data_IF_292308951084
#
_entry.id   IF_292308951084
#
_cell.length_a   1.000
_cell.length_b   1.000
_cell.length_c   1.000
_cell.angle_alpha   90.00
_cell.angle_beta   90.00
_cell.angle_gamma   90.00
#
_symmetry.space_group_name_H-M   'P 1'
#
loop_
_entity.id
_entity.type
_entity.pdbx_description
1 polymer ?
#
# COMPACT_ATOMS: atom_id res chain seq x y z
N UNK A 1 -2.72 33.51 -68.26
CA UNK A 1 -2.77 31.86 -68.13
C UNK A 1 -1.34 31.75 -67.30
N UNK A 2 -0.60 32.82 -66.27
CA UNK A 2 0.60 32.22 -65.61
C UNK A 2 0.78 32.75 -64.33
N UNK A 3 -0.23 32.65 -63.44
CA UNK A 3 -0.47 33.01 -62.31
C UNK A 3 -0.15 31.90 -61.02
N UNK A 4 -0.85 30.73 -61.52
CA UNK A 4 -1.08 29.63 -60.86
C UNK A 4 -0.22 28.49 -60.31
N UNK A 5 0.80 28.55 -60.77
CA UNK A 5 2.24 27.82 -61.06
C UNK A 5 3.04 28.04 -59.97
N UNK A 6 2.85 29.47 -59.41
CA UNK A 6 3.77 29.69 -58.16
C UNK A 6 3.53 29.19 -57.10
N UNK A 7 2.17 29.30 -56.40
CA UNK A 7 1.71 28.58 -55.03
C UNK A 7 1.91 27.22 -54.75
N UNK A 8 2.25 26.24 -55.62
CA UNK A 8 2.82 25.75 -55.65
C UNK A 8 4.06 25.07 -55.02
N UNK A 9 4.69 25.83 -55.18
CA UNK A 9 6.24 25.90 -54.57
C UNK A 9 6.47 25.98 -53.49
N UNK A 10 5.76 26.96 -53.24
CA UNK A 10 5.98 27.40 -51.75
C UNK A 10 5.35 26.58 -50.62
N UNK A 11 4.50 26.05 -50.78
CA UNK A 11 3.46 24.92 -49.98
C UNK A 11 4.75 23.64 -49.83
N UNK A 12 5.29 23.07 -50.63
CA UNK A 12 6.07 21.93 -50.82
C UNK A 12 7.22 22.23 -50.21
N UNK A 13 7.75 23.15 -49.38
CA UNK A 13 8.97 23.40 -48.76
C UNK A 13 9.09 24.00 -47.23
N UNK A 14 7.21 24.11 -46.98
CA UNK A 14 6.93 23.71 -45.40
C UNK A 14 6.81 22.59 -44.63
N UNK A 15 7.10 21.26 -45.16
CA UNK A 15 6.95 20.37 -44.97
C UNK A 15 8.02 19.31 -44.62
N UNK A 16 9.13 19.80 -44.85
CA UNK A 16 10.26 19.53 -43.97
C UNK A 16 11.12 20.33 -42.79
N UNK A 17 10.81 20.44 -41.71
CA UNK A 17 10.65 20.38 -40.52
C UNK A 17 11.07 18.59 -40.07
N UNK A 18 12.61 18.56 -40.33
CA UNK A 18 13.11 17.69 -39.23
C UNK A 18 12.08 17.49 -37.73
N UNK A 19 11.65 16.38 -37.36
CA UNK A 19 11.32 15.87 -36.35
C UNK A 19 12.77 15.47 -35.34
N UNK A 20 13.12 17.08 -34.83
CA UNK A 20 13.91 16.60 -33.99
C UNK A 20 13.39 15.52 -33.37
N UNK A 21 13.96 14.36 -33.07
CA UNK A 21 13.48 13.45 -31.89
C UNK A 21 14.15 14.17 -30.55
N UNK A 22 13.77 14.43 -29.35
CA UNK A 22 14.03 14.39 -28.25
C UNK A 22 14.22 12.70 -28.27
N UNK A 23 15.73 12.74 -28.19
CA UNK A 23 16.19 11.44 -27.39
C UNK A 23 16.28 11.50 -25.87
N UNK A 24 14.88 10.68 -25.76
CA UNK A 24 14.66 10.95 -23.92
C UNK A 24 15.44 9.98 -24.15
N UNK A 25 16.55 10.19 -23.47
CA UNK A 25 17.84 9.17 -23.08
C UNK A 25 17.42 8.51 -22.19
N UNK A 26 17.04 7.02 -22.39
CA UNK A 26 16.41 6.10 -21.15
C UNK A 26 17.41 5.76 -20.61
N UNK A 27 17.71 7.21 -19.67
CA UNK A 27 18.47 6.52 -18.10
C UNK A 27 17.05 5.77 -17.53
N UNK A 28 17.86 4.42 -18.17
CA UNK A 28 16.91 3.42 -17.10
C UNK A 28 17.30 3.45 -15.81
N UNK A 29 16.14 4.48 -15.11
CA UNK A 29 16.07 4.81 -13.67
C UNK A 29 15.88 3.42 -13.13
N UNK A 30 16.58 2.92 -12.28
CA UNK A 30 16.41 1.92 -11.66
C UNK A 30 15.56 1.83 -10.19
N UNK A 31 14.99 2.91 -10.41
CA UNK A 31 13.70 3.40 -9.56
C UNK A 31 12.41 3.46 -10.41
N UNK A 32 12.03 2.36 -9.89
CA UNK A 32 10.59 2.37 -9.76
C UNK A 32 10.37 0.48 -9.02
N UNK A 33 10.18 0.21 -8.18
CA UNK A 33 10.49 -0.94 -7.16
C UNK A 33 8.38 -0.61 -7.56
N UNK A 34 8.15 0.74 -7.36
CA UNK A 34 6.54 1.42 -7.30
C UNK A 34 6.24 2.10 -9.03
N UNK A 35 6.21 0.79 -9.96
CA UNK A 35 5.17 1.54 -11.14
C UNK A 35 3.97 1.82 -10.61
N UNK A 36 3.25 2.46 -11.14
CA UNK A 36 2.37 3.90 -10.90
C UNK A 36 1.17 2.60 -11.31
N UNK A 37 1.31 1.62 -11.71
CA UNK A 37 0.13 0.52 -11.85
C UNK A 37 0.36 -0.25 -10.70
N UNK A 38 1.31 -0.76 -10.44
CA UNK A 38 1.75 -1.49 -9.15
C UNK A 38 1.07 -0.62 -7.64
N UNK A 39 1.69 0.63 -7.54
CA UNK A 39 0.55 1.56 -6.80
C UNK A 39 -0.78 1.56 -6.82
N UNK A 40 -1.30 1.67 -7.91
CA UNK A 40 -2.90 1.65 -8.02
C UNK A 40 -3.57 0.75 -7.68
N UNK A 41 -2.96 -0.60 -8.16
CA UNK A 41 -3.62 -1.90 -7.88
C UNK A 41 -3.40 -2.10 -6.38
N UNK A 42 -2.39 -1.54 -5.44
CA UNK A 42 -2.41 -1.77 -3.87
C UNK A 42 -3.10 -0.44 -3.15
N UNK A 43 -3.26 0.38 -3.82
CA UNK A 43 -4.67 1.64 -3.45
C UNK A 43 -5.70 1.08 -3.60
N UNK A 44 -6.06 0.24 -4.75
CA UNK A 44 -7.55 -0.22 -4.77
C UNK A 44 -7.66 -1.34 -4.17
N UNK A 45 -7.14 -2.10 -4.21
CA UNK A 45 -6.96 -3.33 -2.90
C UNK A 45 -7.27 -2.77 -1.56
N UNK A 46 -6.51 -1.55 -0.71
CA UNK A 46 -6.65 -0.99 -0.11
C UNK A 46 -7.71 -0.39 0.33
N UNK A 47 -8.43 0.49 -0.78
CA UNK A 47 -9.84 1.02 -0.73
C UNK A 47 -10.57 0.31 -0.53
N UNK A 48 -10.97 -0.90 -1.21
CA UNK A 48 -11.71 -1.79 -1.66
C UNK A 48 -12.24 -2.26 0.04
N UNK A 49 -10.72 -2.86 0.66
CA UNK A 49 -10.85 -3.35 2.30
C UNK A 49 -11.36 -2.59 3.41
N UNK A 50 -11.50 -0.76 3.24
CA UNK A 50 -12.36 -0.46 3.91
C UNK A 50 -13.71 -0.09 3.63
N UNK A 51 -14.02 -0.25 2.02
CA UNK A 51 -15.18 0.08 1.98
C UNK A 51 -16.05 -0.98 1.72
N UNK A 52 -15.68 -2.23 1.78
CA UNK A 52 -16.19 -3.57 2.54
C UNK A 52 -16.58 -4.24 3.93
N UNK A 53 -18.15 -4.55 3.43
CA UNK A 53 -18.61 -4.95 4.50
C UNK A 53 -18.28 -6.89 4.75
N UNK A 54 -18.01 -7.44 3.67
CA UNK A 54 -17.37 -8.50 3.87
C UNK A 54 -16.31 -9.00 4.42
N UNK A 55 -16.33 -9.64 6.06
CA UNK A 55 -15.68 -9.85 6.65
C UNK A 55 -14.10 -10.93 5.73
N UNK A 56 -14.75 -11.70 4.77
CA UNK A 56 -13.83 -12.44 4.01
C UNK A 56 -12.98 -11.84 3.00
N UNK A 57 -13.65 -10.77 2.41
CA UNK A 57 -12.62 -9.98 1.54
C UNK A 57 -11.89 -9.11 1.50
N UNK A 58 -12.37 -8.41 3.43
CA UNK A 58 -11.61 -7.77 3.66
C UNK A 58 -10.18 -8.53 4.50
N UNK A 59 -10.32 -10.14 4.71
CA UNK A 59 -9.46 -10.81 5.30
C UNK A 59 -8.41 -10.90 3.62
N UNK A 60 -9.01 -11.51 2.63
CA UNK A 60 -8.39 -11.37 1.18
C UNK A 60 -7.65 -10.12 0.89
N UNK A 61 -8.39 -8.93 1.26
CA UNK A 61 -7.25 -7.92 0.57
C UNK A 61 -6.08 -7.43 1.86
N UNK A 62 -6.31 -7.51 3.18
CA UNK A 62 -5.26 -7.75 4.38
C UNK A 62 -4.07 -8.45 3.54
N UNK A 63 -4.20 -10.26 3.56
CA UNK A 63 -3.48 -10.84 2.55
C UNK A 63 -2.61 -10.12 1.63
N UNK A 64 -3.29 -10.21 0.75
CA UNK A 64 -2.57 -9.78 -0.95
C UNK A 64 -1.98 -8.16 -0.29
N UNK A 65 -2.12 -7.67 0.14
CA UNK A 65 -1.67 -6.21 0.85
C UNK A 65 -0.04 -6.68 1.65
N UNK A 66 -0.21 -7.55 2.46
CA UNK A 66 1.04 -8.31 3.12
C UNK A 66 1.65 -8.58 1.93
N UNK A 67 1.56 -9.61 1.28
CA UNK A 67 1.91 -10.41 0.42
C UNK A 67 3.51 -9.08 -0.52
N UNK A 68 2.46 -8.19 -1.08
CA UNK A 68 2.95 -7.28 -1.91
C UNK A 68 4.15 -6.42 -1.20
N UNK A 69 4.28 -6.22 -0.06
CA UNK A 69 5.03 -5.37 1.13
C UNK A 69 6.15 -6.53 1.38
N UNK A 70 5.81 -7.94 1.53
CA UNK A 70 7.21 -9.03 1.12
C UNK A 70 7.63 -9.13 -0.01
N UNK A 71 7.18 -8.91 -0.92
CA UNK A 71 7.49 -8.89 -2.13
C UNK A 71 8.65 -7.84 -2.68
N UNK A 72 8.35 -6.87 -1.89
CA UNK A 72 8.86 -5.34 -2.06
C UNK A 72 10.49 -5.55 -1.40
N UNK A 73 9.80 -5.95 -0.18
CA UNK A 73 11.01 -5.65 0.82
C UNK A 73 12.23 -6.97 0.32
N UNK A 74 12.05 -7.73 0.15
CA UNK A 74 12.32 -9.15 -0.79
C UNK A 74 13.93 -8.73 -1.98
N UNK A 75 12.96 -7.93 -2.93
CA UNK A 75 13.92 -7.68 -4.08
C UNK A 75 14.81 -6.37 -3.43
N UNK A 76 14.53 -5.58 -2.33
CA UNK A 76 15.50 -4.83 -2.17
C UNK A 76 16.48 -5.61 -1.41
N UNK A 77 17.84 -5.67 -2.25
CA UNK A 77 19.11 -6.24 -1.74
C UNK A 77 19.16 -5.36 0.00
N UNK A 78 19.29 -6.30 0.78
CA UNK A 78 19.63 -4.94 2.33
C UNK A 78 20.84 -4.45 2.58
N UNK A 79 21.04 -2.88 1.37
CA UNK A 79 22.12 -2.20 1.74
C UNK A 79 21.02 -1.43 2.73
N UNK A 80 21.23 -2.16 3.65
CA UNK A 80 20.40 -1.15 5.13
C UNK A 80 21.35 -0.05 5.74
N UNK A 81 20.71 1.54 5.42
CA UNK A 81 21.95 2.48 5.45
C UNK A 81 21.88 2.19 7.48
N UNK A 82 22.99 2.14 7.32
CA UNK A 82 23.53 2.23 9.35
C UNK A 82 22.55 2.57 9.79
N UNK A 83 21.95 2.05 10.98
CA UNK A 83 20.65 2.34 11.69
C UNK A 83 20.85 3.93 12.62
N UNK A 84 22.30 4.33 12.33
CA UNK A 84 22.50 6.20 13.13
C UNK A 84 22.27 6.84 12.24
N UNK A 85 21.82 6.63 11.41
CA UNK A 85 21.59 8.10 10.35
C UNK A 85 20.21 8.63 10.67
N UNK A 86 19.58 9.46 11.00
CA UNK A 86 18.03 10.13 11.45
C UNK A 86 17.88 10.00 9.31
N UNK A 87 16.79 9.03 10.15
CA UNK A 87 16.05 9.09 8.25
C UNK A 87 16.06 10.57 7.96
N UNK A 88 16.26 11.01 6.55
CA UNK A 88 15.64 12.16 6.35
C UNK A 88 13.84 12.58 6.44
N UNK A 89 13.56 13.40 7.76
CA UNK A 89 12.57 13.64 7.87
C UNK A 89 11.39 14.13 6.60
N UNK A 90 11.24 13.44 6.44
CA UNK A 90 10.64 13.48 4.43
C UNK A 90 8.92 13.52 5.26
N UNK A 91 8.13 14.46 4.60
CA UNK A 91 7.01 15.14 5.77
C UNK A 91 5.97 13.44 5.23
N UNK A 92 5.37 13.31 6.83
CA UNK A 92 4.85 12.61 7.23
C UNK A 92 3.56 12.75 6.22
N UNK A 93 3.24 13.23 5.18
CA UNK A 93 2.58 12.81 4.30
C UNK A 93 2.43 11.40 3.96
N UNK A 94 3.81 11.14 3.50
CA UNK A 94 3.78 10.00 2.63
C UNK A 94 3.35 8.27 3.03
N UNK A 95 2.91 8.58 4.57
CA UNK A 95 2.34 7.40 5.55
C UNK A 95 1.40 6.52 4.69
N UNK A 96 0.56 8.00 3.98
CA UNK A 96 -0.95 7.14 3.12
C UNK A 96 -0.41 6.38 2.03
N UNK A 97 0.48 6.84 1.32
CA UNK A 97 1.84 5.50 0.56
C UNK A 97 2.34 4.82 0.50
N UNK A 98 2.46 4.64 1.79
CA UNK A 98 3.45 3.07 1.98
C UNK A 98 2.38 1.86 2.07
N UNK A 99 2.98 0.93 1.34
CA UNK A 99 2.33 -0.05 1.58
C UNK A 99 1.98 -0.99 2.68
N UNK A 100 3.24 -1.03 3.37
CA UNK A 100 3.38 -1.81 4.51
C UNK A 100 2.07 -0.61 5.91
N UNK A 101 1.72 0.64 5.81
CA UNK A 101 0.99 1.28 6.61
C UNK A 101 -0.17 0.74 6.17
N UNK A 102 -0.64 0.65 4.84
CA UNK A 102 -1.80 0.16 4.02
C UNK A 102 -2.21 -1.45 4.79
N UNK A 103 -1.25 -2.48 4.20
CA UNK A 103 -1.28 -3.43 4.77
C UNK A 103 -1.68 -3.31 6.10
N UNK A 104 -0.75 -3.01 7.30
CA UNK A 104 -1.07 -2.93 8.65
C UNK A 104 -2.89 -2.55 8.93
N UNK A 105 -3.24 -1.50 8.40
CA UNK A 105 -4.54 -0.59 8.37
C UNK A 105 -5.77 -1.39 8.02
N UNK A 106 -5.32 -1.56 6.69
CA UNK A 106 -6.61 -3.43 6.46
C UNK A 106 -6.42 -4.11 7.44
N UNK A 107 -5.34 -5.16 7.95
CA UNK A 107 -5.61 -5.77 8.53
C UNK A 107 -6.17 -5.45 9.93
N UNK A 108 -6.02 -4.38 10.35
CA UNK A 108 -6.33 -3.84 12.03
C UNK A 108 -8.22 -3.70 11.60
N UNK A 109 -8.29 -2.85 10.90
CA UNK A 109 -9.98 -2.82 9.78
C UNK A 109 -10.67 -4.47 10.03
N UNK A 110 -9.87 -5.28 9.45
CA UNK A 110 -10.41 -6.80 9.65
C UNK A 110 -10.68 -7.40 10.87
N UNK A 111 -9.68 -6.66 11.67
CA UNK A 111 -9.08 -7.30 12.84
C UNK A 111 -10.85 -6.76 14.01
N UNK A 112 -11.09 -5.58 13.67
CA UNK A 112 -11.94 -4.75 14.56
C UNK A 112 -13.62 -5.57 13.50
N UNK A 113 -13.69 -5.17 12.53
CA UNK A 113 -14.96 -5.98 11.86
C UNK A 113 -15.01 -7.32 12.66
N UNK A 114 -14.37 -8.50 12.18
CA UNK A 114 -14.33 -9.49 12.95
C UNK A 114 -14.52 -9.43 14.28
N UNK A 115 -14.19 -8.85 15.02
CA UNK A 115 -14.48 -8.74 16.77
C UNK A 115 -16.53 -8.39 16.75
N UNK A 116 -16.21 -7.28 15.79
CA UNK A 116 -18.10 -6.07 16.22
C UNK A 116 -18.78 -8.19 15.46
N UNK A 117 -18.50 -9.11 14.73
CA UNK A 117 -19.38 -9.46 14.04
C UNK A 117 -19.55 -11.04 15.11
N UNK A 118 -18.52 -10.98 16.44
CA UNK A 118 -18.27 -12.01 17.50
C UNK A 118 -17.50 -13.24 16.86
N UNK A 119 -16.73 -12.75 15.40
CA UNK A 119 -15.65 -13.57 14.98
C UNK A 119 -14.48 -13.74 15.48
N UNK A 120 -14.08 -14.17 16.77
CA UNK A 120 -12.93 -13.65 18.14
C UNK A 120 -11.82 -14.02 17.55
N UNK A 121 -11.96 -15.30 16.65
CA UNK A 121 -10.31 -16.00 16.61
C UNK A 121 -10.48 -15.59 14.88
N UNK A 122 -10.75 -15.32 14.40
CA UNK A 122 -10.33 -14.53 13.08
C UNK A 122 -9.76 -12.75 13.74
N UNK A 123 -10.62 -12.38 14.60
CA UNK A 123 -10.65 -10.97 15.43
C UNK A 123 -8.79 -10.99 15.73
N UNK A 124 -8.62 -12.21 16.65
CA UNK A 124 -7.33 -12.26 17.19
C UNK A 124 -6.45 -12.59 16.33
N UNK A 125 -6.27 -13.24 15.32
CA UNK A 125 -5.39 -13.79 14.11
C UNK A 125 -5.25 -11.99 13.29
N UNK A 126 -6.10 -11.75 12.85
CA UNK A 126 -5.80 -10.27 12.65
C UNK A 126 -4.71 -9.13 13.10
N UNK A 127 -5.39 -9.29 14.53
CA UNK A 127 -4.70 -7.97 15.76
C UNK A 127 -2.94 -8.74 15.76
N UNK A 128 -2.69 -10.18 15.59
CA UNK A 128 -1.41 -10.23 15.91
C UNK A 128 -1.00 -10.51 14.96
N UNK A 129 -1.19 -10.89 13.34
CA UNK A 129 -0.88 -10.19 12.30
C UNK A 129 -0.34 -8.90 12.24
N UNK A 130 -0.98 -7.50 12.79
CA UNK A 130 -0.56 -6.32 12.62
C UNK A 130 0.29 -6.38 14.08
N UNK A 131 0.83 -7.18 14.69
CA UNK A 131 1.18 -7.02 15.96
C UNK A 131 3.23 -7.15 15.33
N UNK A 132 2.76 -8.71 15.17
CA UNK A 132 4.21 -9.85 14.49
C UNK A 132 4.71 -8.91 12.91
N UNK A 133 3.92 -8.44 11.91
CA UNK A 133 4.67 -8.39 10.90
C UNK A 133 4.75 -6.87 10.32
N UNK A 134 4.73 -6.03 11.26
CA UNK A 134 4.73 -4.41 11.32
C UNK A 134 5.16 -3.98 12.85
N UNK A 135 6.15 -4.58 13.44
CA UNK A 135 6.79 -4.07 14.46
C UNK A 135 7.54 -2.71 14.40
N UNK A 136 7.98 -1.55 13.39
CA UNK A 136 8.68 -0.77 13.29
C UNK A 136 8.00 0.45 13.94
N UNK A 137 8.43 1.37 14.31
CA UNK A 137 8.29 2.64 15.48
C UNK A 137 7.17 3.08 14.53
N UNK A 138 7.08 3.52 12.94
CA UNK A 138 6.32 4.19 12.57
C UNK A 138 5.25 3.71 12.32
N UNK A 139 5.10 2.66 12.60
CA UNK A 139 3.92 1.82 12.48
C UNK A 139 3.25 1.40 13.67
N UNK A 140 3.36 1.92 14.82
CA UNK A 140 3.31 1.89 16.49
C UNK A 140 2.04 2.55 16.29
N UNK A 141 1.09 3.26 15.95
CA UNK A 141 -0.19 3.40 16.03
C UNK A 141 -1.13 2.07 15.25
N UNK A 142 -0.97 1.42 14.71
CA UNK A 142 -1.74 0.07 14.41
C UNK A 142 -1.25 -0.85 15.42
N UNK A 143 -0.48 -0.91 15.74
CA UNK A 143 0.54 -1.92 16.55
C UNK A 143 -0.51 -1.94 17.98
N UNK A 144 -0.37 -0.54 18.24
CA UNK A 144 -1.16 0.12 19.84
C UNK A 144 -2.23 -0.67 19.95
N UNK A 145 -3.19 -0.08 18.77
CA UNK A 145 -4.85 -0.28 18.60
C UNK A 145 -5.22 -2.08 18.22
N UNK A 146 -3.78 -2.62 17.72
CA UNK A 146 -4.18 -4.22 17.74
C UNK A 146 -4.06 -5.10 18.90
N UNK A 147 -2.68 -4.45 19.91
CA UNK A 147 -2.81 -4.93 21.49
C UNK A 147 -3.99 -4.51 21.95
N UNK A 148 -4.45 -3.41 22.16
CA UNK A 148 -5.57 -2.85 22.48
C UNK A 148 -7.24 -3.76 22.16
N UNK A 149 -6.94 -4.46 21.08
CA UNK A 149 -7.67 -5.08 20.62
C UNK A 149 -7.43 -6.62 20.60
N UNK A 150 -6.55 -7.19 21.08
CA UNK A 150 -6.24 -8.11 22.07
C UNK A 150 -6.40 -8.51 23.83
N UNK A 151 -6.15 -7.52 23.85
CA UNK A 151 -6.55 -7.42 25.65
C UNK A 151 -7.73 -7.67 25.74
N UNK A 152 -8.71 -6.87 24.86
CA UNK A 152 -9.75 -6.85 24.84
C UNK A 152 -10.41 -8.22 24.27
N UNK A 153 -10.00 -9.05 23.76
CA UNK A 153 -10.39 -10.79 23.47
C UNK A 153 -10.03 -11.10 24.46
N UNK A 154 -9.21 -11.25 24.82
CA UNK A 154 -9.05 -11.89 26.27
C UNK A 154 -9.41 -11.59 27.65
N UNK A 155 -9.95 -10.23 27.86
CA UNK A 155 -10.59 -9.89 29.16
C UNK A 155 -11.76 -10.55 28.68
N UNK A 156 -12.76 -10.62 27.55
CA UNK A 156 -13.80 -11.17 27.14
C UNK A 156 -13.79 -12.90 27.42
N UNK A 157 -13.01 -13.39 27.28
CA UNK A 157 -12.72 -15.02 27.40
C UNK A 157 -12.86 -15.29 28.84
N UNK A 158 -12.41 -14.42 29.50
CA UNK A 158 -11.81 -14.98 30.98
C UNK A 158 -13.65 -14.48 31.56
N UNK A 159 -13.97 -13.43 31.08
CA UNK A 159 -15.47 -13.13 31.72
C UNK A 159 -16.41 -14.35 31.73
N UNK A 160 -16.11 -14.68 30.15
CA UNK A 160 -17.27 -15.79 29.86
C UNK A 160 -17.13 -17.39 30.68
N UNK A 161 -15.88 -17.42 31.01
CA UNK A 161 -15.27 -18.95 31.83
C UNK A 161 -15.64 -18.63 33.00
N UNK A 162 -15.84 -17.49 33.59
CA UNK A 162 -16.23 -16.92 35.60
C UNK A 162 -17.66 -17.49 35.39
N UNK A 163 -18.31 -17.02 33.98
CA UNK A 163 -19.82 -17.20 34.15
C UNK A 163 -20.54 -18.96 34.31
N UNK A 164 -19.53 -19.57 33.73
CA UNK A 164 -19.81 -21.34 33.54
C UNK A 164 -19.34 -22.26 34.53
N UNK A 165 -18.80 -21.39 35.84
CA UNK A 165 -18.37 -22.04 37.21
C UNK A 165 -19.41 -21.59 38.45
N UNK A 166 -20.65 -20.72 38.22
CA UNK A 166 -21.69 -20.45 39.11
C UNK A 166 -22.62 -21.29 38.67
#
# INVERSE_FOLDING_TARGET
MRREKRWWLTLVMTLLMPLGGCDTNSQSSRSSLFDNGRFMDLWSTYTHCFRSEDLDAMRADAQRLSRAVNTIYSVEDPILPDNNEPAPLGPTSRLSADPAAMAAACALRAGQAAREMGRLNVAREMFRRVVTNFPQPRYQYYVAQARLGLEQLDAAGHASLSSLTM
#
